data_IF_928889187869
#
_entry.id   IF_928889187869
#
_cell.length_a   1.000
_cell.length_b   1.000
_cell.length_c   1.000
_cell.angle_alpha   90.00
_cell.angle_beta   90.00
_cell.angle_gamma   90.00
#
_symmetry.space_group_name_H-M   'P 1'
#
loop_
_entity.id
_entity.type
_entity.pdbx_description
1 polymer ?
#
# COMPACT_ATOMS: atom_id res chain seq x y z
N UNK A 1 -14.95 9.90 -2.92
CA UNK A 1 -15.09 8.70 -2.24
C UNK A 1 -16.58 7.80 -2.87
N UNK A 2 -17.21 8.49 -2.82
CA UNK A 2 -18.87 7.52 -3.22
C UNK A 2 -18.59 6.89 -4.43
N UNK A 3 -17.48 7.58 -5.85
CA UNK A 3 -17.71 7.22 -7.27
C UNK A 3 -16.50 6.51 -7.31
N UNK A 4 -15.55 6.17 -6.07
CA UNK A 4 -14.62 4.84 -6.13
C UNK A 4 -15.38 4.13 -5.95
N UNK A 5 -15.96 4.03 -4.59
CA UNK A 5 -16.62 2.70 -3.81
C UNK A 5 -17.86 2.23 -4.79
N UNK A 6 -18.18 3.04 -5.54
CA UNK A 6 -19.66 2.92 -6.30
C UNK A 6 -19.11 1.69 -7.41
N UNK A 7 -17.92 2.44 -8.45
CA UNK A 7 -17.03 1.62 -9.50
C UNK A 7 -16.71 0.54 -8.79
N UNK A 8 -15.74 0.21 -7.98
CA UNK A 8 -14.56 -0.46 -7.47
C UNK A 8 -14.88 -1.37 -6.31
N UNK A 9 -16.00 -0.94 -5.41
CA UNK A 9 -16.03 -1.25 -4.11
C UNK A 9 -17.85 -1.55 -3.79
N UNK A 10 -18.08 -2.24 -5.00
CA UNK A 10 -19.72 -1.92 -5.30
C UNK A 10 -20.36 -2.83 -3.91
N UNK A 11 -19.64 -3.74 -2.93
CA UNK A 11 -20.47 -4.77 -2.00
C UNK A 11 -20.11 -3.94 -1.14
N UNK A 12 -20.05 -2.50 -0.99
CA UNK A 12 -19.45 -1.88 -0.03
C UNK A 12 -20.81 -0.27 0.01
N UNK A 13 -21.57 -0.20 -1.18
CA UNK A 13 -22.77 0.23 -1.43
C UNK A 13 -23.73 0.31 -0.21
N UNK A 14 -24.52 1.42 -0.28
CA UNK A 14 -25.28 1.80 0.55
C UNK A 14 -25.00 1.61 2.72
N UNK A 15 -23.61 0.64 2.84
CA UNK A 15 -23.05 0.32 4.48
C UNK A 15 -23.24 1.85 4.92
N UNK A 16 -23.48 1.59 6.48
CA UNK A 16 -22.90 2.96 7.45
C UNK A 16 -21.53 3.03 7.40
N UNK A 17 -20.66 1.81 7.32
CA UNK A 17 -19.35 1.46 7.59
C UNK A 17 -18.36 1.97 6.09
N UNK A 18 -19.16 1.81 5.21
CA UNK A 18 -18.83 1.58 3.93
C UNK A 18 -17.24 2.56 3.63
N UNK A 19 -16.67 3.86 4.60
CA UNK A 19 -15.47 4.31 3.71
C UNK A 19 -14.36 3.55 4.78
N UNK A 20 -14.82 3.01 6.74
CA UNK A 20 -14.37 2.05 7.70
C UNK A 20 -13.40 0.76 6.48
N UNK A 21 -14.55 0.40 5.25
CA UNK A 21 -14.70 -1.12 4.98
C UNK A 21 -13.65 -0.68 3.39
N UNK A 22 -13.87 0.57 3.11
CA UNK A 22 -12.94 0.77 2.32
C UNK A 22 -11.92 0.91 2.24
N UNK A 23 -11.07 1.52 3.23
CA UNK A 23 -9.56 2.33 3.66
C UNK A 23 -9.53 0.35 4.02
N UNK A 24 -9.96 -0.36 4.82
CA UNK A 24 -9.95 -1.29 5.13
C UNK A 24 -9.25 -2.56 3.91
N UNK A 25 -10.31 -2.38 2.64
CA UNK A 25 -10.24 -3.21 1.42
C UNK A 25 -8.84 -2.60 0.94
N UNK A 26 -8.54 -0.90 0.90
CA UNK A 26 -7.17 -1.02 0.09
C UNK A 26 -6.09 -1.25 1.00
N UNK A 27 -6.02 -1.31 2.79
CA UNK A 27 -5.04 -1.85 3.14
C UNK A 27 -4.74 -3.36 3.15
N UNK A 28 -5.51 -3.80 3.14
CA UNK A 28 -5.35 -5.16 2.10
C UNK A 28 -5.14 -5.85 0.91
N UNK A 29 -5.70 -5.22 -0.11
CA UNK A 29 -4.62 -4.84 -1.70
C UNK A 29 -3.49 -4.58 -1.54
N UNK A 30 -3.04 -3.26 -0.81
CA UNK A 30 -1.39 -3.07 -0.58
C UNK A 30 -0.56 -4.40 0.28
N UNK A 31 -1.20 -4.39 1.04
CA UNK A 31 -0.62 -5.44 1.72
C UNK A 31 0.13 -7.02 0.68
N UNK A 32 -1.53 -7.13 0.26
CA UNK A 32 -1.08 -8.73 -0.96
C UNK A 32 0.16 -7.78 -1.67
N UNK A 33 -0.43 -6.85 -2.11
CA UNK A 33 0.72 -6.52 -3.35
C UNK A 33 2.34 -6.30 -2.92
N UNK A 34 2.14 -5.87 -1.64
CA UNK A 34 3.58 -5.92 -1.35
C UNK A 34 4.17 -7.08 -0.29
N UNK A 35 3.33 -7.99 -0.21
CA UNK A 35 4.11 -8.86 0.14
C UNK A 35 4.46 -10.03 -0.89
N UNK A 36 3.63 -9.96 -2.01
CA UNK A 36 3.86 -9.89 -3.04
C UNK A 36 5.48 -9.53 -3.90
N UNK A 37 5.80 -8.51 -3.85
CA UNK A 37 7.21 -7.58 -4.43
C UNK A 37 7.72 -8.31 -3.36
N UNK A 38 8.02 -7.97 -2.44
CA UNK A 38 8.95 -8.63 -1.27
C UNK A 38 9.38 -10.41 -1.86
N UNK A 39 8.40 -10.93 -2.10
CA UNK A 39 8.57 -12.51 -2.01
C UNK A 39 8.86 -12.53 -3.66
N UNK A 40 8.97 -12.33 -4.53
CA UNK A 40 9.39 -11.97 -6.06
C UNK A 40 10.57 -11.22 -6.18
N UNK A 41 10.77 -10.42 -5.56
CA UNK A 41 11.90 -9.36 -5.53
C UNK A 41 11.47 -8.46 -6.48
N UNK A 42 10.94 -8.00 -6.23
CA UNK A 42 10.63 -6.92 -6.96
C UNK A 42 10.40 -5.62 -6.38
N UNK A 43 11.10 -4.40 -7.04
CA UNK A 43 11.84 -3.31 -6.54
C UNK A 43 10.95 -2.31 -7.72
N UNK A 44 10.30 -1.07 -6.95
CA UNK A 44 9.67 -0.12 -7.55
C UNK A 44 10.73 0.80 -7.88
N UNK A 45 11.18 1.33 -6.76
CA UNK A 45 12.04 2.51 -6.80
C UNK A 45 11.51 4.16 -6.81
N UNK A 46 9.71 3.91 -7.08
CA UNK A 46 9.33 5.23 -6.70
C UNK A 46 8.25 5.00 -6.46
N UNK A 47 8.08 5.07 -5.21
CA UNK A 47 6.63 4.87 -4.24
C UNK A 47 6.40 6.22 -3.35
N UNK A 48 5.89 7.04 -4.23
CA UNK A 48 5.44 8.49 -4.38
C UNK A 48 3.58 8.35 -3.69
N UNK A 49 3.11 8.93 -3.06
CA UNK A 49 1.64 8.72 -2.82
C UNK A 49 0.36 8.74 -4.16
N UNK A 50 0.85 9.75 -5.10
CA UNK A 50 0.10 9.51 -6.07
C UNK A 50 0.89 8.09 -7.22
N UNK A 51 1.56 7.13 -6.81
CA UNK A 51 2.09 5.88 -7.39
C UNK A 51 1.50 5.01 -7.14
N UNK A 52 0.35 5.19 -5.95
CA UNK A 52 0.02 3.80 -4.97
C UNK A 52 -1.60 4.05 -5.79
N UNK A 53 -1.93 2.66 -6.34
CA UNK A 53 -2.91 2.67 -6.39
C UNK A 53 -4.30 1.90 -5.56
N UNK A 54 -5.28 2.72 -5.18
CA UNK A 54 -6.30 2.36 -4.50
C UNK A 54 -6.48 1.12 -4.78
N UNK A 55 -6.52 0.30 -5.99
CA UNK A 55 -7.02 -0.94 -5.83
C UNK A 55 -5.72 -2.19 -5.52
N UNK A 56 -4.83 -1.55 -5.11
CA UNK A 56 -3.64 -2.60 -4.59
C UNK A 56 -2.73 -3.21 -5.93
N UNK A 57 -2.79 -2.85 -7.31
CA UNK A 57 -2.39 -2.93 -8.88
C UNK A 57 -0.55 -1.67 -8.02
N UNK A 58 0.22 -2.80 -8.82
CA UNK A 58 1.35 -1.95 -8.93
C UNK A 58 1.35 -0.60 -10.45
N UNK A 59 1.64 0.50 -10.04
CA UNK A 59 1.17 1.56 -11.26
C UNK A 59 2.52 2.14 -11.16
N UNK A 60 2.65 2.84 -12.50
CA UNK A 60 3.78 3.73 -12.59
C UNK A 60 5.25 2.86 -12.89
N UNK A 61 5.21 2.39 -13.67
CA UNK A 61 6.63 1.92 -14.11
C UNK A 61 7.61 2.61 -14.29
N UNK A 62 8.49 3.25 -13.81
CA UNK A 62 10.02 3.81 -13.94
C UNK A 62 11.49 3.07 -13.60
N UNK A 63 11.78 3.42 -12.32
CA UNK A 63 12.98 2.61 -12.27
C UNK A 63 12.74 1.54 -11.87
N UNK A 64 12.01 0.63 -11.62
CA UNK A 64 12.01 -0.66 -11.24
C UNK A 64 12.96 -1.86 -11.48
N UNK A 65 13.14 -2.66 -10.81
CA UNK A 65 13.42 -3.62 -11.10
C UNK A 65 13.35 -5.32 -9.90
N UNK A 66 13.73 -6.45 -10.86
CA UNK A 66 13.51 -7.28 -10.39
C UNK A 66 15.29 -8.07 -9.47
N UNK A 67 15.16 -7.94 -8.33
CA UNK A 67 16.58 -8.17 -7.85
C UNK A 67 16.94 -9.88 -7.67
N UNK A 68 18.12 -10.14 -8.82
CA UNK A 68 18.50 -11.30 -9.26
C UNK A 68 19.63 -12.07 -8.00
N UNK A 69 19.41 -11.48 -7.11
CA UNK A 69 20.56 -11.69 -5.53
C UNK A 69 19.78 -10.70 -4.67
N UNK A 70 19.48 -11.76 -3.96
CA UNK A 70 18.88 -11.20 -2.37
C UNK A 70 19.95 -9.59 -1.73
N UNK A 71 19.63 -8.68 -2.13
CA UNK A 71 20.07 -7.14 -1.63
C UNK A 71 19.03 -6.97 -1.22
N UNK A 72 19.23 -6.97 0.44
CA UNK A 72 18.06 -5.94 1.34
C UNK A 72 17.82 -4.50 1.09
N UNK A 73 18.98 -4.24 1.26
CA UNK A 73 19.23 -2.42 0.34
C UNK A 73 19.44 -2.21 -0.57
N UNK A 74 19.32 -2.79 -1.42
CA UNK A 74 18.99 -2.42 -3.25
C UNK A 74 18.00 -1.16 -3.39
N UNK A 75 19.13 -0.14 -3.86
CA UNK A 75 18.33 1.04 -4.52
C UNK A 75 18.78 1.21 -6.27
N UNK A 76 17.69 1.03 -7.10
CA UNK A 76 17.89 0.97 -8.48
C UNK A 76 17.53 2.62 -8.93
N UNK A 77 17.25 3.16 -8.22
CA UNK A 77 16.68 4.77 -8.33
C UNK A 77 17.97 5.55 -8.13
N UNK A 78 18.16 5.92 -9.05
CA UNK A 78 19.47 7.16 -9.21
C UNK A 78 19.24 8.28 -8.48
N UNK A 79 17.91 8.68 -8.79
CA UNK A 79 18.15 10.14 -7.77
C UNK A 79 17.52 9.75 -6.44
N UNK A 80 17.52 8.18 -5.86
CA UNK A 80 17.02 7.95 -4.33
C UNK A 80 18.20 7.88 -3.79
N UNK A 81 19.55 9.09 -3.55
CA UNK A 81 20.29 9.01 -2.59
C UNK A 81 20.21 8.72 -1.30
N UNK A 82 19.33 8.93 -0.55
CA UNK A 82 18.69 8.03 1.04
C UNK A 82 18.32 6.80 0.94
N UNK A 83 18.30 6.22 0.00
CA UNK A 83 17.52 5.03 -0.04
C UNK A 83 16.44 4.72 0.38
N UNK A 84 15.40 6.12 0.09
CA UNK A 84 13.66 5.76 1.17
C UNK A 84 13.02 4.77 0.42
N UNK A 85 13.33 4.43 -0.85
CA UNK A 85 12.55 3.20 -1.35
C UNK A 85 13.40 1.64 -1.76
N UNK A 86 14.70 1.80 -0.81
CA UNK A 86 15.29 1.09 -1.09
C UNK A 86 14.38 -0.46 -0.47
N UNK A 87 15.16 -1.95 -1.46
CA UNK A 87 13.86 -2.97 -1.21
C UNK A 87 13.32 -3.55 -0.29
N UNK A 88 14.20 -3.17 0.99
CA UNK A 88 13.55 -3.89 2.28
C UNK A 88 12.58 -2.71 2.85
N UNK A 89 12.31 -1.78 2.48
CA UNK A 89 11.91 -0.70 3.07
C UNK A 89 10.47 -0.19 2.68
N UNK A 90 10.25 -0.98 1.90
CA UNK A 90 8.91 -0.80 0.80
C UNK A 90 8.17 -1.25 1.12
N UNK A 91 7.73 -2.29 2.51
CA UNK A 91 6.72 -2.28 3.15
C UNK A 91 6.54 -0.92 4.05
N UNK A 92 7.26 -0.34 4.61
CA UNK A 92 7.26 0.61 5.54
C UNK A 92 7.21 1.67 4.95
N UNK A 93 7.25 2.00 3.84
CA UNK A 93 7.09 3.01 2.77
C UNK A 93 5.34 2.62 2.21
N UNK A 94 4.78 1.46 2.22
CA UNK A 94 3.62 1.62 1.82
C UNK A 94 2.71 1.92 2.91
N UNK A 95 2.77 1.07 4.45
CA UNK A 95 2.46 1.66 5.30
C UNK A 95 2.14 3.35 5.43
N UNK A 96 3.38 3.84 5.40
CA UNK A 96 3.32 5.40 5.23
C UNK A 96 2.26 5.87 4.75
N UNK A 97 2.17 5.62 3.34
CA UNK A 97 1.26 5.95 1.94
C UNK A 97 -0.41 5.65 2.19
N UNK A 98 -0.48 4.50 3.17
CA UNK A 98 -1.66 4.39 3.94
C UNK A 98 -2.27 5.40 5.04
N UNK A 99 -1.19 5.56 5.99
CA UNK A 99 -1.77 6.54 7.05
C UNK A 99 -1.79 7.95 6.19
N UNK A 100 -1.16 8.30 5.15
CA UNK A 100 -1.41 9.65 4.41
C UNK A 100 -2.49 9.74 4.00
N UNK A 101 -3.39 8.44 3.06
CA UNK A 101 -4.38 8.23 2.80
C UNK A 101 -5.68 8.20 3.74
N UNK A 102 -5.14 7.66 4.87
CA UNK A 102 -6.30 7.40 6.16
C UNK A 102 -6.63 8.85 6.54
N UNK A 103 -5.15 10.03 6.78
CA UNK A 103 -5.34 11.21 7.16
C UNK A 103 -6.26 11.85 6.34
N UNK A 104 -6.09 11.96 4.65
CA UNK A 104 -6.76 11.94 3.51
C UNK A 104 -8.56 12.23 3.68
N UNK A 105 -8.88 10.84 4.57
CA UNK A 105 -10.28 10.43 5.24
C UNK A 105 -10.84 11.25 5.91
N UNK A 106 -9.75 11.77 7.28
CA UNK A 106 -10.14 12.09 8.34
C UNK A 106 -11.76 12.71 8.29
N UNK A 107 -12.16 13.05 6.97
CA UNK A 107 -13.24 14.63 6.93
C UNK A 107 -14.62 13.27 7.38
N UNK A 108 -14.47 11.89 6.62
CA UNK A 108 -15.25 11.21 7.04
C UNK A 108 -15.26 10.04 7.49
N UNK A 109 -14.02 9.82 8.34
CA UNK A 109 -13.62 8.69 9.04
C UNK A 109 -13.09 9.57 10.72
N UNK A 110 -13.68 8.85 11.62
CA UNK A 110 -13.06 8.64 12.92
C UNK A 110 -11.51 8.33 13.08
N UNK A 111 -10.71 8.96 13.80
CA UNK A 111 -9.04 8.92 14.18
C UNK A 111 -8.96 7.35 14.77
N UNK A 112 -9.99 7.00 15.54
CA UNK A 112 -9.43 5.68 15.71
C UNK A 112 -9.86 4.26 14.84
N UNK A 113 -10.93 4.53 13.93
CA UNK A 113 -11.36 3.61 13.19
C UNK A 113 -10.34 4.00 12.00
N UNK A 114 -9.55 5.35 11.94
CA UNK A 114 -8.27 4.57 10.93
C UNK A 114 -6.94 3.91 11.52
N UNK A 115 -6.95 4.56 12.81
CA UNK A 115 -5.75 3.73 13.34
C UNK A 115 -6.16 2.22 13.88
N UNK A 116 -7.31 1.81 13.96
CA UNK A 116 -7.70 0.40 14.05
C UNK A 116 -7.40 -0.36 12.66
N UNK A 117 -7.36 0.49 11.63
CA UNK A 117 -7.41 -0.27 10.25
C UNK A 117 -6.43 -0.31 10.32
N UNK A 118 -5.00 0.86 10.02
CA UNK A 118 -3.80 0.93 9.91
C UNK A 118 -2.88 -0.11 10.28
N UNK A 119 -3.70 -0.88 11.88
CA UNK A 119 -2.78 -1.06 12.38
C UNK A 119 -2.72 -3.09 12.18
N UNK A 120 -3.97 -3.23 11.23
CA UNK A 120 -3.71 -4.48 10.82
C UNK A 120 -2.85 -5.19 9.32
N UNK A 121 -2.44 -3.91 8.60
CA UNK A 121 -1.43 -3.92 7.42
C UNK A 121 0.01 -4.77 7.72
N UNK A 122 0.65 -4.54 9.15
CA UNK A 122 1.65 -5.42 9.00
C UNK A 122 1.49 -6.75 9.28
N UNK A 123 0.42 -7.55 10.23
CA UNK A 123 -0.18 -8.83 9.62
C UNK A 123 -0.83 -8.99 9.08
N UNK A 124 -1.57 -8.24 7.84
CA UNK A 124 -1.78 -9.16 6.29
C UNK A 124 -0.55 -8.96 5.50
N UNK A 125 -0.02 -8.24 5.34
CA UNK A 125 1.85 -8.50 4.85
C UNK A 125 2.43 -9.73 5.06
N UNK A 126 2.30 -10.05 6.34
CA UNK A 126 2.87 -11.59 7.01
C UNK A 126 1.93 -12.93 6.41
N UNK A 127 0.62 -12.48 6.45
CA UNK A 127 -0.57 -13.48 6.11
C UNK A 127 -0.20 -13.98 4.66
N UNK A 128 -0.05 -12.87 3.55
CA UNK A 128 0.11 -13.16 1.93
C UNK A 128 1.22 -13.36 1.93
N UNK A 129 2.38 -13.26 2.42
CA UNK A 129 3.98 -13.36 2.37
C UNK A 129 4.21 -15.03 3.09
N UNK A 130 3.57 -15.69 3.49
CA UNK A 130 3.56 -17.72 4.33
C UNK A 130 2.35 -18.23 3.54
N UNK A 131 1.66 -17.56 2.61
CA UNK A 131 0.46 -18.08 2.18
C UNK A 131 0.90 -18.89 0.78
#
# INVERSE_FOLDING_TARGET
MDHVINWHFPKLKGRKDRFKLFLSEVVKRTAKMIAGWQAYGFYHGVMNTDNMSILGQTFDYGPYAFIEQYQPNFVGNHTDYEGRYAFNRQPGIAHWNLSALGYALSSVLEKDDIEVVLASYVDEVQAQYTG
#
